data_IF_410708657897
#
_entry.id   IF_410708657897
#
_cell.length_a   1.000
_cell.length_b   1.000
_cell.length_c   1.000
_cell.angle_alpha   90.00
_cell.angle_beta   90.00
_cell.angle_gamma   90.00
#
_symmetry.space_group_name_H-M   'P 1'
#
loop_
_entity.id
_entity.type
_entity.pdbx_description
1 polymer ?
#
# COMPACT_ATOMS: atom_id res chain seq x y z
N UNK A 1 24.80 -9.05 14.46
CA UNK A 1 24.83 -9.95 13.43
C UNK A 1 23.01 -10.26 13.18
N UNK A 2 22.34 -10.43 14.44
CA UNK A 2 20.95 -10.41 14.81
C UNK A 2 20.31 -9.01 14.93
N UNK A 3 21.00 -7.73 15.24
CA UNK A 3 20.07 -6.20 15.17
C UNK A 3 20.32 -5.99 13.82
N UNK A 4 20.50 -6.63 12.63
CA UNK A 4 21.00 -5.79 11.66
C UNK A 4 19.64 -6.31 10.67
N UNK A 5 19.28 -7.62 11.15
CA UNK A 5 18.22 -8.50 9.96
C UNK A 5 16.99 -7.91 10.24
N UNK A 6 16.62 -6.73 9.65
CA UNK A 6 15.59 -6.59 9.36
C UNK A 6 14.47 -7.47 8.14
N UNK A 7 13.37 -8.14 8.40
CA UNK A 7 12.70 -8.67 7.44
C UNK A 7 11.98 -7.49 6.45
N UNK A 8 11.73 -7.74 5.02
CA UNK A 8 10.73 -6.49 4.29
C UNK A 8 10.88 -7.51 2.79
N UNK A 9 9.14 -8.21 2.74
CA UNK A 9 8.78 -8.25 1.50
C UNK A 9 8.95 -7.68 0.11
N UNK A 10 9.20 -8.10 -0.66
CA UNK A 10 9.23 -7.76 -2.03
C UNK A 10 8.72 -6.56 -2.70
N UNK A 11 7.50 -5.98 -1.90
CA UNK A 11 6.90 -4.52 -1.96
C UNK A 11 7.63 -3.91 -1.43
N UNK A 12 8.49 -3.75 -0.65
CA UNK A 12 9.02 -3.05 -0.09
C UNK A 12 9.61 -1.50 -1.11
N UNK A 13 10.06 -2.23 -2.47
CA UNK A 13 10.23 -1.19 -3.26
C UNK A 13 9.29 0.05 -3.69
N UNK A 14 7.92 -0.54 -3.77
CA UNK A 14 7.00 0.51 -4.16
C UNK A 14 6.80 1.50 -2.93
N UNK A 15 7.17 1.38 -1.78
CA UNK A 15 7.07 2.20 -0.82
C UNK A 15 7.62 3.37 -0.97
N UNK A 16 7.47 4.82 -1.45
CA UNK A 16 8.18 6.04 -1.28
C UNK A 16 8.08 7.04 -0.47
N UNK A 17 6.54 7.03 0.65
CA UNK A 17 6.60 7.62 1.35
C UNK A 17 6.48 7.13 2.67
N UNK A 18 6.46 7.99 3.86
CA UNK A 18 6.08 7.40 5.26
C UNK A 18 4.38 8.04 5.04
N UNK A 19 3.72 7.47 5.57
CA UNK A 19 2.55 7.54 5.80
C UNK A 19 1.65 7.50 7.29
N UNK A 20 0.98 8.00 8.40
CA UNK A 20 0.30 7.11 9.10
C UNK A 20 -0.76 6.12 8.18
N UNK A 21 -1.00 5.06 9.24
CA UNK A 21 -1.44 3.71 8.95
C UNK A 21 -3.00 4.17 8.45
N UNK A 22 -3.78 5.17 9.38
CA UNK A 22 -4.86 5.73 9.08
C UNK A 22 -4.99 6.05 7.26
N UNK A 23 -3.79 7.19 7.08
CA UNK A 23 -4.25 7.96 5.62
C UNK A 23 -3.73 6.62 4.49
N UNK A 24 -2.67 5.90 5.29
CA UNK A 24 -2.37 4.78 3.84
C UNK A 24 -3.71 4.13 3.67
N UNK A 25 -4.21 3.01 4.92
CA UNK A 25 -5.50 2.42 4.22
C UNK A 25 -7.15 3.18 3.41
N UNK A 26 -6.59 4.52 4.27
CA UNK A 26 -7.96 5.22 3.61
C UNK A 26 -7.35 5.93 2.00
N UNK A 27 -5.93 5.51 1.73
CA UNK A 27 -6.05 6.13 0.33
C UNK A 27 -6.11 4.57 -0.28
N UNK A 28 -5.89 3.33 0.05
CA UNK A 28 -5.81 2.30 -0.54
C UNK A 28 -7.61 1.78 -0.61
N UNK A 29 -8.36 2.54 0.08
CA UNK A 29 -9.70 2.15 0.31
C UNK A 29 -10.43 2.93 -1.01
N UNK A 30 -9.70 4.39 -1.09
CA UNK A 30 -9.84 5.14 -2.26
C UNK A 30 -9.82 4.60 -3.47
N UNK A 31 -8.84 4.38 -3.88
CA UNK A 31 -8.01 3.65 -5.08
C UNK A 31 -8.83 2.20 -5.31
N UNK A 32 -9.36 1.32 -4.50
CA UNK A 32 -10.00 0.05 -4.39
C UNK A 32 -11.19 0.55 -5.43
N UNK A 33 -12.23 1.44 -4.27
CA UNK A 33 -13.46 2.04 -4.97
C UNK A 33 -13.60 2.80 -6.72
N UNK A 34 -12.36 3.56 -6.70
CA UNK A 34 -12.04 3.66 -8.51
C UNK A 34 -11.72 2.85 -9.10
N UNK A 35 -10.81 1.69 -8.80
CA UNK A 35 -10.63 0.62 -9.78
C UNK A 35 -11.77 0.00 -9.93
N UNK A 36 -12.86 -0.95 -8.64
CA UNK A 36 -13.90 -1.39 -9.16
C UNK A 36 -14.60 -0.22 -9.80
N UNK A 37 -15.03 0.46 -9.91
CA UNK A 37 -15.76 1.59 -10.16
C UNK A 37 -15.60 1.81 -12.26
N UNK A 38 -14.28 1.58 -12.45
CA UNK A 38 -13.78 1.52 -13.75
C UNK A 38 -14.30 -0.17 -14.16
N UNK A 39 -13.92 -0.99 -13.22
CA UNK A 39 -14.43 -2.18 -14.42
C UNK A 39 -15.58 -3.16 -13.98
N UNK A 40 -16.57 -2.51 -13.31
CA UNK A 40 -17.36 -2.66 -13.50
C UNK A 40 -18.66 -1.52 -14.27
N UNK A 41 -17.80 -0.81 -15.11
CA UNK A 41 -19.06 -0.12 -16.09
C UNK A 41 -18.55 -0.71 -17.44
N UNK A 42 -18.91 -2.07 -17.49
CA UNK A 42 -18.99 -2.96 -18.60
C UNK A 42 -20.38 -3.42 -19.31
#
# INVERSE_FOLDING_TARGET
AWKDIWGCGQGIGAIKTRESAGDYVARLTREYKEARARLTIG
#
